data_IF_553367764470
#
_entry.id   IF_553367764470
#
_cell.length_a   1.000
_cell.length_b   1.000
_cell.length_c   1.000
_cell.angle_alpha   90.00
_cell.angle_beta   90.00
_cell.angle_gamma   90.00
#
_symmetry.space_group_name_H-M   'P 1'
#
loop_
_entity.id
_entity.type
_entity.pdbx_description
1 polymer ?
#
# COMPACT_ATOMS: atom_id res chain seq x y z
N UNK A 1 38.64 7.43 -3.72
CA UNK A 1 38.81 7.26 -2.15
C UNK A 1 37.72 6.31 -1.60
N UNK A 2 38.33 5.53 -0.46
CA UNK A 2 37.02 4.86 -0.09
C UNK A 2 35.87 5.25 0.49
N UNK A 3 34.59 4.67 0.60
CA UNK A 3 33.42 5.56 1.10
C UNK A 3 33.56 5.82 2.10
N UNK A 4 34.14 5.10 3.25
CA UNK A 4 34.25 5.32 4.37
C UNK A 4 35.10 6.20 4.64
N UNK A 5 36.01 6.90 4.05
CA UNK A 5 37.01 7.80 4.07
C UNK A 5 36.71 9.19 3.97
N UNK A 6 35.66 9.02 2.52
CA UNK A 6 35.09 10.12 1.98
C UNK A 6 34.06 10.86 2.66
N UNK A 7 33.41 9.75 3.75
CA UNK A 7 31.87 10.00 4.67
C UNK A 7 32.98 11.19 6.03
N UNK A 8 33.91 10.23 6.52
CA UNK A 8 34.22 10.96 7.77
C UNK A 8 35.16 12.67 7.39
N UNK A 9 35.57 12.48 5.98
CA UNK A 9 36.64 13.69 5.41
C UNK A 9 35.04 14.77 5.45
N UNK A 10 34.10 14.01 4.45
CA UNK A 10 33.00 15.59 4.77
C UNK A 10 32.06 15.86 5.82
N UNK A 11 32.39 14.97 7.14
CA UNK A 11 32.15 14.88 8.27
C UNK A 11 32.65 16.04 8.50
N UNK A 12 33.92 15.90 9.04
CA UNK A 12 35.32 16.58 9.03
C UNK A 12 34.86 18.63 8.38
N UNK A 13 35.12 18.55 7.05
CA UNK A 13 34.93 19.48 6.71
C UNK A 13 33.50 20.19 7.15
N UNK A 14 32.27 19.54 7.06
CA UNK A 14 31.55 19.95 7.57
C UNK A 14 31.11 20.53 8.89
N UNK A 15 32.16 19.80 9.62
CA UNK A 15 31.98 20.46 11.11
C UNK A 15 33.18 21.96 11.47
N UNK A 16 33.97 21.71 10.11
CA UNK A 16 34.69 23.28 9.63
C UNK A 16 34.21 24.36 9.83
N UNK A 17 33.70 24.32 8.52
CA UNK A 17 32.68 24.79 7.60
C UNK A 17 31.41 25.38 8.60
N UNK A 18 30.75 25.02 9.10
CA UNK A 18 30.07 25.44 10.19
C UNK A 18 30.48 26.45 11.72
N UNK A 19 31.64 25.67 12.04
CA UNK A 19 32.48 26.40 13.01
C UNK A 19 33.18 28.07 12.40
N UNK A 20 33.61 28.16 10.80
CA UNK A 20 33.46 29.25 10.19
C UNK A 20 32.41 30.15 9.60
N UNK A 21 31.08 29.42 9.43
CA UNK A 21 29.92 30.28 9.35
C UNK A 21 29.45 31.04 10.52
N UNK A 22 29.77 30.36 11.63
CA UNK A 22 29.54 30.75 13.26
C UNK A 22 30.55 32.29 13.35
N UNK A 23 31.93 32.28 13.30
CA UNK A 23 32.63 32.80 13.01
C UNK A 23 32.57 34.29 12.55
N UNK A 24 31.98 33.76 11.00
CA UNK A 24 31.33 34.65 10.02
C UNK A 24 30.25 35.60 10.32
N UNK A 25 29.03 35.20 11.26
CA UNK A 25 28.04 35.78 11.57
C UNK A 25 28.08 36.59 12.76
N UNK A 26 29.56 35.85 13.82
CA UNK A 26 29.70 37.39 14.59
C UNK A 26 30.75 38.14 14.17
N UNK A 27 31.42 38.19 13.17
CA UNK A 27 32.30 38.85 12.57
C UNK A 27 31.29 40.20 11.85
N UNK A 28 30.16 39.73 11.16
CA UNK A 28 29.42 40.10 10.28
C UNK A 28 28.43 41.11 11.52
N UNK A 29 27.82 40.30 12.50
CA UNK A 29 27.12 41.15 13.57
C UNK A 29 27.77 42.44 14.52
N UNK A 30 29.35 42.19 14.27
CA UNK A 30 29.84 42.92 15.18
C UNK A 30 30.30 44.58 14.13
N UNK A 31 30.08 44.34 12.80
CA UNK A 31 30.42 44.99 11.87
C UNK A 31 28.77 45.84 11.58
N UNK A 32 27.84 45.17 11.56
CA UNK A 32 26.52 45.45 11.92
C UNK A 32 25.91 46.73 12.93
N UNK A 33 26.52 46.47 14.02
CA UNK A 33 26.70 47.23 15.52
C UNK A 33 27.41 48.06 15.21
N UNK A 34 28.48 48.32 14.40
CA UNK A 34 28.89 49.35 13.96
C UNK A 34 28.12 50.67 12.68
N UNK A 35 27.91 49.73 11.96
CA UNK A 35 27.01 50.64 11.05
C UNK A 35 25.58 50.84 11.24
N UNK A 36 25.04 49.97 12.18
CA UNK A 36 23.87 50.48 12.98
C UNK A 36 24.33 52.15 13.84
N UNK A 37 25.26 52.11 14.08
CA UNK A 37 25.66 53.55 15.34
C UNK A 37 25.79 54.33 14.36
N UNK A 38 26.58 54.40 12.72
CA UNK A 38 26.75 55.30 11.86
C UNK A 38 25.46 56.07 11.15
N UNK A 39 24.07 54.78 10.91
CA UNK A 39 22.93 55.17 10.32
C UNK A 39 22.52 56.18 11.41
N UNK A 40 22.06 55.38 13.28
CA UNK A 40 21.33 56.51 13.91
C UNK A 40 21.99 57.38 14.38
N UNK A 41 22.97 58.02 13.99
CA UNK A 41 23.89 58.96 14.24
C UNK A 41 23.17 60.55 12.98
N UNK A 42 23.35 59.84 11.89
CA UNK A 42 22.94 60.16 10.17
C UNK A 42 21.76 60.91 10.20
N UNK A 43 20.54 59.63 11.24
CA UNK A 43 19.33 60.31 11.10
C UNK A 43 19.08 60.99 12.29
N UNK A 44 20.18 61.31 13.01
CA UNK A 44 20.21 62.02 14.68
C UNK A 44 20.42 63.41 13.75
N UNK A 45 21.49 63.06 12.98
CA UNK A 45 21.77 64.81 11.85
C UNK A 45 20.84 65.36 11.29
N UNK A 46 20.05 64.31 10.41
CA UNK A 46 18.81 64.62 9.76
C UNK A 46 17.75 65.16 10.73
N UNK A 47 17.33 65.02 11.70
CA UNK A 47 16.49 65.55 12.87
C UNK A 47 16.83 66.83 13.18
N UNK A 48 17.90 66.92 13.83
CA UNK A 48 18.85 68.58 14.05
C UNK A 48 18.80 69.24 12.94
N UNK A 49 18.90 69.27 11.87
CA UNK A 49 19.67 69.61 10.63
C UNK A 49 18.23 71.30 10.62
N UNK A 50 18.94 72.24 10.49
CA UNK A 50 17.89 73.43 10.28
C UNK A 50 17.67 73.61 9.00
N UNK A 51 15.80 73.92 8.89
CA UNK A 51 15.53 74.22 7.09
C UNK A 51 16.10 75.45 6.08
N UNK A 52 16.35 75.64 5.29
CA UNK A 52 16.95 76.56 4.67
C UNK A 52 15.83 78.70 5.21
N UNK A 53 16.92 79.43 4.83
CA UNK A 53 15.69 80.44 5.58
C UNK A 53 15.08 81.02 4.70
N UNK A 54 14.56 80.55 3.12
CA UNK A 54 13.81 80.78 2.36
C UNK A 54 13.07 79.84 1.05
N UNK A 55 11.90 79.71 2.05
CA UNK A 55 11.24 77.75 1.37
C UNK A 55 9.92 78.97 1.28
N UNK A 56 8.93 78.21 0.49
CA UNK A 56 7.59 77.78 0.74
C UNK A 56 6.88 77.26 2.24
N UNK A 57 6.47 77.98 2.60
CA UNK A 57 5.43 77.36 4.03
C UNK A 57 4.54 76.62 4.24
N UNK A 58 3.93 76.01 3.36
CA UNK A 58 3.55 74.57 2.82
C UNK A 58 4.50 73.41 2.26
N UNK A 59 5.56 73.64 1.98
CA UNK A 59 6.05 72.81 1.53
C UNK A 59 7.22 72.40 2.95
N UNK A 60 7.24 73.84 3.23
CA UNK A 60 8.57 73.12 4.53
C UNK A 60 7.07 72.32 5.51
N UNK A 61 6.04 72.57 5.96
CA UNK A 61 5.17 72.02 6.40
C UNK A 61 5.51 70.45 6.59
N UNK A 62 5.23 70.06 4.87
CA UNK A 62 4.88 68.54 4.30
C UNK A 62 6.43 68.07 4.94
N UNK A 63 7.51 68.30 4.56
CA UNK A 63 9.11 68.50 4.47
C UNK A 63 9.51 67.85 5.74
N UNK A 64 8.70 69.04 7.27
CA UNK A 64 8.88 68.83 8.26
C UNK A 64 8.19 67.14 8.57
N UNK A 65 7.06 67.18 8.10
CA UNK A 65 5.98 66.01 8.53
C UNK A 65 6.80 64.83 8.51
N UNK A 66 7.22 64.71 6.75
CA UNK A 66 8.09 63.54 6.27
C UNK A 66 9.06 63.64 6.96
N UNK A 67 10.20 64.53 7.36
CA UNK A 67 11.09 64.21 8.09
C UNK A 67 11.00 64.02 9.77
N UNK A 68 9.89 64.11 10.01
CA UNK A 68 9.51 63.12 12.03
C UNK A 68 9.33 61.91 11.28
N UNK A 69 8.78 61.77 10.32
CA UNK A 69 8.21 60.07 9.76
C UNK A 69 9.24 59.77 9.81
N UNK A 70 9.73 60.04 8.26
CA UNK A 70 11.55 59.16 7.91
C UNK A 70 11.85 58.98 9.44
N UNK A 71 12.46 59.53 10.47
CA UNK A 71 13.59 59.66 11.37
C UNK A 71 12.93 58.54 12.18
N UNK A 72 11.65 58.42 12.60
CA UNK A 72 10.61 57.72 13.59
C UNK A 72 10.78 56.55 12.55
N UNK A 73 10.28 56.04 11.58
CA UNK A 73 10.83 55.07 11.09
C UNK A 73 11.55 54.27 11.09
N UNK A 74 12.67 54.79 10.42
CA UNK A 74 14.35 54.36 10.36
C UNK A 74 14.61 53.86 11.86
N UNK A 75 14.26 54.94 12.81
CA UNK A 75 14.70 54.13 14.41
C UNK A 75 13.82 52.75 14.64
N UNK A 76 12.66 52.82 14.20
CA UNK A 76 11.91 51.44 14.84
C UNK A 76 12.44 50.19 13.85
N UNK A 77 12.74 51.01 12.51
CA UNK A 77 13.21 49.62 11.93
C UNK A 77 14.37 49.14 12.15
N UNK A 78 15.67 50.33 12.42
CA UNK A 78 16.67 49.90 13.30
C UNK A 78 16.58 48.69 14.72
N UNK A 79 16.18 49.23 15.12
CA UNK A 79 15.90 48.74 16.93
C UNK A 79 15.56 47.26 16.49
N UNK A 80 14.50 46.71 15.80
CA UNK A 80 14.55 45.30 15.85
C UNK A 80 15.56 44.44 15.10
N UNK A 81 16.88 45.17 14.37
CA UNK A 81 17.75 44.37 14.05
C UNK A 81 18.75 44.17 14.90
N UNK A 82 19.43 43.09 15.68
CA UNK A 82 19.71 42.63 16.20
C UNK A 82 21.28 41.73 15.84
N UNK A 83 21.46 40.90 14.49
CA UNK A 83 21.95 39.98 13.97
C UNK A 83 21.76 40.16 12.17
N UNK A 84 22.89 39.84 11.87
CA UNK A 84 23.00 39.77 10.27
C UNK A 84 22.22 39.13 10.14
N UNK A 85 21.10 38.21 10.21
CA UNK A 85 20.14 37.62 10.03
C UNK A 85 18.69 38.27 10.03
N UNK A 86 18.85 39.04 11.02
CA UNK A 86 17.87 40.07 11.36
C UNK A 86 17.89 41.44 9.69
N UNK A 87 18.79 41.55 10.14
CA UNK A 87 19.48 42.62 8.82
C UNK A 87 18.52 42.19 7.26
N UNK A 88 18.77 41.08 7.31
CA UNK A 88 18.66 40.08 5.78
C UNK A 88 16.69 40.52 5.60
N UNK A 89 16.19 39.99 6.88
CA UNK A 89 14.37 40.41 6.79
C UNK A 89 14.02 41.73 6.88
N UNK A 90 14.87 42.82 6.82
CA UNK A 90 14.29 44.40 7.25
C UNK A 90 14.95 44.90 6.62
N UNK A 91 16.15 44.36 5.52
CA UNK A 91 16.28 45.48 4.33
C UNK A 91 15.53 46.06 3.22
N UNK A 92 14.48 45.54 3.22
CA UNK A 92 13.47 45.80 2.03
C UNK A 92 12.85 46.98 2.87
N UNK A 93 12.44 46.71 4.14
CA UNK A 93 11.23 48.19 4.86
C UNK A 93 12.39 49.01 5.04
N UNK A 94 13.71 48.78 5.09
CA UNK A 94 14.65 50.17 5.20
C UNK A 94 14.41 50.81 4.20
N UNK A 95 14.80 49.57 2.86
CA UNK A 95 14.59 50.60 1.61
C UNK A 95 13.49 51.08 1.38
N UNK A 96 11.98 50.80 1.70
CA UNK A 96 10.69 51.34 1.58
C UNK A 96 10.75 52.70 2.34
N UNK A 97 10.91 52.74 3.74
CA UNK A 97 10.83 53.97 4.39
C UNK A 97 11.78 55.14 3.49
N UNK A 98 13.10 54.37 3.05
CA UNK A 98 13.91 55.61 2.33
C UNK A 98 13.33 56.10 1.32
N UNK A 99 12.33 55.47 0.64
CA UNK A 99 12.00 55.87 -0.69
C UNK A 99 10.43 56.48 -0.31
N UNK A 100 10.04 56.19 0.45
CA UNK A 100 8.31 56.59 0.72
C UNK A 100 8.63 58.43 0.91
N UNK A 101 9.68 58.32 2.47
CA UNK A 101 9.27 59.67 3.04
C UNK A 101 10.54 60.63 2.53
N UNK A 102 11.73 59.68 2.12
CA UNK A 102 12.65 60.39 1.31
C UNK A 102 12.89 61.40 0.55
N UNK A 103 11.81 60.70 -0.31
CA UNK A 103 11.32 61.51 -1.82
C UNK A 103 11.27 63.38 -1.39
N UNK A 104 10.26 63.20 -0.41
CA UNK A 104 9.84 64.94 0.10
C UNK A 104 11.41 65.48 0.77
N UNK A 105 11.69 64.71 1.77
CA UNK A 105 12.98 65.07 2.69
C UNK A 105 13.89 65.56 2.12
N UNK A 106 14.52 65.14 0.84
CA UNK A 106 15.63 65.15 0.32
C UNK A 106 15.49 66.81 -0.53
N UNK A 107 14.62 66.93 -0.68
CA UNK A 107 14.04 68.66 -1.13
C UNK A 107 14.67 69.43 -0.50
N UNK A 108 14.83 69.68 0.78
CA UNK A 108 15.67 70.10 1.50
C UNK A 108 16.84 70.12 2.89
N UNK A 109 16.98 68.83 2.55
CA UNK A 109 17.80 68.07 3.40
C UNK A 109 18.75 67.20 2.71
N UNK A 110 18.77 67.47 1.44
CA UNK A 110 19.57 66.70 0.12
C UNK A 110 20.99 65.92 0.95
N UNK A 111 21.79 66.72 1.79
CA UNK A 111 23.02 66.07 1.62
C UNK A 111 22.67 65.28 3.17
N UNK A 112 21.75 65.31 4.21
CA UNK A 112 21.77 63.94 5.23
C UNK A 112 20.89 63.10 4.14
N UNK A 113 19.71 63.71 3.42
CA UNK A 113 19.51 62.40 2.71
C UNK A 113 20.13 60.98 2.30
N UNK A 114 21.41 62.19 1.45
CA UNK A 114 22.54 61.08 0.55
C UNK A 114 23.00 60.33 1.56
N UNK A 115 23.44 60.92 2.63
CA UNK A 115 24.26 60.34 3.98
C UNK A 115 23.97 58.94 4.28
N UNK A 116 22.32 58.81 4.33
CA UNK A 116 21.34 58.19 5.06
C UNK A 116 21.71 56.64 4.00
N UNK A 117 21.52 57.46 2.45
CA UNK A 117 21.05 56.23 1.44
C UNK A 117 22.31 55.71 1.03
N UNK A 118 24.03 56.41 1.49
CA UNK A 118 25.37 55.62 1.60
C UNK A 118 25.20 54.87 2.27
N UNK A 119 24.82 55.05 3.83
CA UNK A 119 25.09 53.86 4.55
C UNK A 119 24.15 52.84 4.45
N UNK A 120 22.39 52.87 4.44
CA UNK A 120 21.89 51.86 3.64
C UNK A 120 22.48 50.69 2.29
N UNK A 121 23.16 51.78 1.29
CA UNK A 121 23.64 50.92 0.18
C UNK A 121 24.77 49.78 0.74
N UNK A 122 25.72 50.23 1.57
CA UNK A 122 26.82 49.66 2.26
C UNK A 122 25.89 48.62 3.65
N UNK A 123 25.27 49.22 4.06
CA UNK A 123 23.84 48.02 5.02
C UNK A 123 24.14 46.72 3.90
N UNK A 124 23.08 46.71 2.80
CA UNK A 124 22.55 45.93 1.69
C UNK A 124 23.98 45.29 1.00
N UNK A 125 25.10 45.88 0.46
CA UNK A 125 26.38 45.46 0.02
C UNK A 125 27.13 44.28 1.10
N UNK A 126 26.82 44.98 2.31
CA UNK A 126 27.63 44.33 3.52
C UNK A 126 26.94 43.04 3.46
N UNK A 127 25.78 43.10 3.47
CA UNK A 127 24.79 41.64 3.83
C UNK A 127 24.83 40.96 2.63
N UNK A 128 25.07 41.20 0.99
CA UNK A 128 25.04 40.20 0.02
C UNK A 128 26.85 39.60 0.34
N UNK A 129 27.47 40.16 0.77
CA UNK A 129 29.03 39.66 0.87
C UNK A 129 28.56 38.62 1.90
N UNK A 130 28.00 39.13 3.24
CA UNK A 130 28.00 38.08 4.11
C UNK A 130 27.70 36.63 3.44
N UNK A 131 26.14 37.01 2.45
CA UNK A 131 25.36 35.92 1.81
C UNK A 131 26.32 34.97 1.11
N UNK A 132 27.49 35.72 0.22
CA UNK A 132 28.30 34.73 -0.30
C UNK A 132 29.24 34.05 0.20
N UNK A 133 29.96 35.00 1.39
CA UNK A 133 31.22 34.17 2.49
C UNK A 133 30.10 33.04 2.87
N UNK A 134 28.85 32.89 3.17
CA UNK A 134 28.32 32.09 4.05
C UNK A 134 27.95 30.63 2.92
N UNK A 135 27.35 30.84 1.75
CA UNK A 135 27.39 29.82 0.76
C UNK A 135 28.55 28.68 0.56
N UNK A 136 29.75 29.72 0.39
CA UNK A 136 30.56 29.33 0.13
C UNK A 136 31.33 28.35 1.40
N UNK A 137 30.98 28.78 2.90
CA UNK A 137 31.74 28.18 4.12
C UNK A 137 30.84 27.13 4.92
N UNK A 138 29.52 27.07 3.67
CA UNK A 138 28.42 25.88 4.67
C UNK A 138 28.50 24.69 3.42
N UNK A 139 29.08 23.44 3.68
CA UNK A 139 29.11 22.49 2.78
C UNK A 139 27.59 22.00 1.95
N UNK A 140 27.56 21.21 1.09
CA UNK A 140 25.98 21.22 0.70
C UNK A 140 25.56 20.13 1.50
N UNK A 141 24.51 19.58 2.03
CA UNK A 141 23.56 18.78 2.37
C UNK A 141 23.60 17.32 1.63
N UNK A 142 24.63 16.21 2.37
CA UNK A 142 24.71 15.22 1.85
C UNK A 142 24.33 14.11 2.78
N UNK A 143 23.58 13.22 2.51
CA UNK A 143 22.72 12.15 3.40
C UNK A 143 23.51 10.47 2.83
N UNK A 144 24.62 10.12 2.52
CA UNK A 144 24.69 8.96 2.36
C UNK A 144 24.60 8.09 3.36
N UNK A 145 24.85 8.07 4.31
CA UNK A 145 24.73 7.11 5.46
C UNK A 145 23.54 6.86 5.90
N UNK A 146 22.72 7.96 6.04
CA UNK A 146 21.07 7.60 6.28
C UNK A 146 20.73 6.16 4.90
N UNK A 147 21.11 7.09 3.92
CA UNK A 147 20.70 6.20 2.66
C UNK A 147 20.87 4.62 2.46
N UNK A 148 22.22 4.60 2.60
CA UNK A 148 22.97 3.43 3.10
C UNK A 148 21.94 2.41 3.75
N UNK A 149 22.11 3.19 5.11
CA UNK A 149 20.95 2.47 6.28
C UNK A 149 19.84 1.41 5.69
N UNK A 150 19.02 2.70 4.97
CA UNK A 150 17.77 2.51 4.59
C UNK A 150 18.18 1.24 3.73
N UNK A 151 18.47 1.63 2.46
CA UNK A 151 19.10 0.48 1.77
C UNK A 151 19.37 -0.90 2.00
N UNK A 152 20.27 -1.02 3.21
CA UNK A 152 20.65 -2.35 4.16
C UNK A 152 19.19 -2.81 4.71
N UNK A 153 18.50 -2.21 5.22
CA UNK A 153 17.06 -2.45 6.21
C UNK A 153 15.98 -3.08 4.67
N UNK A 154 16.01 -2.23 3.73
CA UNK A 154 15.03 -2.55 3.20
C UNK A 154 15.69 -3.86 2.42
N UNK A 155 16.62 -3.95 2.19
CA UNK A 155 17.38 -4.99 1.51
C UNK A 155 17.06 -6.58 2.02
N UNK A 156 17.37 -6.66 3.37
CA UNK A 156 17.27 -7.55 4.39
C UNK A 156 15.52 -8.02 4.60
N UNK A 157 14.95 -6.86 4.62
CA UNK A 157 13.21 -7.35 4.73
C UNK A 157 12.69 -7.95 3.17
N UNK A 158 13.59 -7.61 2.11
CA UNK A 158 13.04 -8.30 0.62
C UNK A 158 13.84 -9.63 0.33
N UNK A 159 14.88 -10.33 1.54
CA UNK A 159 15.53 -11.10 1.45
C UNK A 159 14.35 -11.73 2.28
N UNK A 160 14.23 -11.67 3.17
CA UNK A 160 13.23 -12.44 4.47
C UNK A 160 12.20 -12.59 3.91
N UNK A 161 11.54 -11.56 3.36
CA UNK A 161 10.14 -12.34 2.39
C UNK A 161 10.46 -12.79 1.04
N UNK A 162 11.32 -12.97 0.49
CA UNK A 162 11.55 -13.86 -0.61
C UNK A 162 11.90 -15.40 0.23
N UNK A 163 12.55 -15.31 1.09
CA UNK A 163 12.76 -16.82 1.43
C UNK A 163 11.37 -17.31 2.26
N UNK A 164 10.38 -16.24 2.86
CA UNK A 164 9.43 -16.96 3.08
C UNK A 164 8.42 -17.36 1.81
N UNK A 165 8.23 -16.69 0.29
CA UNK A 165 7.95 -17.16 -0.81
C UNK A 165 8.09 -18.66 -1.02
N UNK A 166 9.65 -18.55 -0.83
CA UNK A 166 10.08 -20.00 -1.24
C UNK A 166 9.66 -21.30 -0.43
N UNK A 167 9.75 -20.79 0.90
CA UNK A 167 9.26 -21.96 1.72
C UNK A 167 7.65 -22.33 1.85
N UNK A 168 7.13 -20.91 1.04
CA UNK A 168 5.30 -21.38 1.55
C UNK A 168 5.63 -21.96 -0.31
N UNK A 169 5.99 -21.56 -1.06
CA UNK A 169 5.30 -22.49 -2.37
C UNK A 169 6.01 -23.90 -2.57
N UNK A 170 7.15 -24.44 -1.72
CA UNK A 170 7.57 -25.77 -1.64
C UNK A 170 6.35 -26.61 -0.49
N UNK A 171 6.25 -25.75 0.45
CA UNK A 171 4.43 -26.60 1.36
C UNK A 171 3.46 -26.26 0.36
N UNK A 172 3.31 -25.61 -0.56
CA UNK A 172 2.33 -25.56 -1.43
C UNK A 172 2.39 -27.02 -2.56
N UNK A 173 3.89 -27.82 -3.08
CA UNK A 173 3.96 -28.35 -4.10
C UNK A 173 3.87 -29.83 -3.01
N UNK A 174 4.67 -29.67 -1.77
CA UNK A 174 4.04 -31.25 -0.91
C UNK A 174 2.93 -31.22 -0.72
N UNK A 175 2.00 -30.69 -0.04
CA UNK A 175 0.34 -30.68 -0.02
C UNK A 175 -0.03 -31.12 -1.28
N UNK A 176 0.57 -30.13 -2.47
CA UNK A 176 -0.50 -30.87 -3.99
C UNK A 176 0.22 -32.31 -3.96
N UNK A 177 1.37 -32.61 -4.05
CA UNK A 177 2.06 -33.97 -4.24
C UNK A 177 1.12 -34.99 -3.46
N UNK A 178 0.70 -34.66 -1.97
CA UNK A 178 0.55 -35.58 -1.07
C UNK A 178 -1.21 -35.74 -1.23
N UNK A 179 -2.00 -34.79 -1.84
CA UNK A 179 -3.21 -34.83 -2.55
C UNK A 179 -3.17 -35.90 -3.91
N UNK A 180 -2.45 -35.59 -4.88
CA UNK A 180 -1.96 -36.52 -5.60
C UNK A 180 -1.77 -37.97 -5.36
N UNK A 181 -0.70 -38.07 -4.73
CA UNK A 181 -0.63 -39.77 -4.39
C UNK A 181 -2.02 -40.26 -3.76
N UNK A 182 -2.57 -39.39 -2.87
CA UNK A 182 -3.84 -40.02 -2.28
C UNK A 182 -5.23 -40.52 -3.34
N UNK A 183 -5.43 -39.06 -4.32
CA UNK A 183 -6.38 -39.50 -4.94
C UNK A 183 -6.02 -40.66 -6.24
N UNK A 184 -4.27 -41.03 -6.46
CA UNK A 184 -3.81 -41.76 -7.15
C UNK A 184 -3.83 -43.13 -6.17
N UNK A 185 -4.20 -43.52 -5.14
CA UNK A 185 -3.98 -44.75 -4.20
C UNK A 185 -5.00 -45.55 -5.27
N UNK A 186 -3.95 -46.81 -5.14
CA UNK A 186 -5.17 -47.94 -6.11
C UNK A 186 -6.33 -47.97 -4.89
N UNK A 187 -5.94 -48.05 -3.48
CA UNK A 187 -7.44 -48.27 -2.64
C UNK A 187 -8.27 -47.04 -3.39
N UNK A 188 -8.24 -45.71 -3.39
CA UNK A 188 -8.95 -44.66 -4.01
C UNK A 188 -9.79 -45.01 -4.82
N UNK A 189 -8.74 -45.31 -6.34
CA UNK A 189 -9.29 -46.02 -7.50
C UNK A 189 -10.16 -47.16 -7.64
N UNK A 190 -10.37 -48.28 -6.68
CA UNK A 190 -10.92 -49.26 -6.85
C UNK A 190 -12.66 -48.64 -5.79
N UNK A 191 -12.15 -48.15 -4.59
CA UNK A 191 -13.45 -47.26 -4.22
C UNK A 191 -14.53 -46.69 -5.20
N UNK A 192 -13.55 -45.57 -5.48
CA UNK A 192 -14.40 -45.31 -6.85
C UNK A 192 -15.17 -46.05 -7.96
N UNK A 193 -14.24 -47.10 -8.17
CA UNK A 193 -14.89 -47.88 -9.18
C UNK A 193 -15.91 -48.82 -9.03
N UNK A 194 -15.81 -49.18 -7.43
CA UNK A 194 -16.71 -50.16 -6.81
C UNK A 194 -18.60 -49.26 -6.84
N UNK A 195 -17.98 -47.91 -6.30
CA UNK A 195 -19.21 -47.05 -6.25
C UNK A 195 -20.00 -46.52 -7.51
N UNK A 196 -19.15 -46.44 -8.31
CA UNK A 196 -19.72 -46.47 -10.15
C UNK A 196 -20.83 -47.80 -10.36
N UNK A 197 -19.56 -48.81 -9.80
CA UNK A 197 -20.55 -49.72 -10.33
C UNK A 197 -21.67 -50.43 -9.43
N UNK A 198 -21.86 -50.13 -8.43
CA UNK A 198 -22.89 -49.85 -7.18
C UNK A 198 -24.36 -49.42 -7.87
N UNK A 199 -23.62 -48.15 -8.31
CA UNK A 199 -24.92 -47.04 -8.90
C UNK A 199 -25.54 -47.75 -10.03
N UNK A 200 -24.58 -47.79 -10.75
CA UNK A 200 -25.04 -48.45 -12.12
C UNK A 200 -26.28 -49.94 -11.44
N UNK A 201 -25.81 -50.71 -10.94
CA UNK A 201 -26.64 -52.43 -10.37
C UNK A 201 -28.30 -51.40 -10.19
N UNK A 202 -28.04 -50.58 -8.66
CA UNK A 202 -29.03 -50.08 -8.28
C UNK A 202 -29.96 -49.29 -9.30
N UNK A 203 -29.48 -48.49 -10.16
CA UNK A 203 -30.04 -48.05 -11.41
C UNK A 203 -31.28 -49.01 -12.59
N UNK A 204 -30.03 -50.10 -12.73
CA UNK A 204 -30.90 -51.25 -13.28
C UNK A 204 -31.44 -51.77 -12.45
N UNK A 205 -31.85 -52.25 -11.29
CA UNK A 205 -32.92 -52.88 -10.65
C UNK A 205 -33.79 -52.02 -10.67
N UNK A 206 -33.90 -50.86 -10.36
CA UNK A 206 -34.63 -49.83 -9.90
C UNK A 206 -35.94 -49.83 -11.41
N UNK A 207 -34.91 -49.89 -12.50
CA UNK A 207 -35.37 -49.28 -13.91
C UNK A 207 -36.13 -50.91 -14.60
N UNK A 208 -35.67 -51.92 -13.79
CA UNK A 208 -36.26 -52.78 -13.78
C UNK A 208 -37.59 -53.10 -13.19
N UNK A 209 -37.46 -53.08 -12.64
CA UNK A 209 -39.18 -52.70 -11.54
C UNK A 209 -39.85 -51.35 -11.79
N UNK A 210 -39.67 -50.49 -12.08
CA UNK A 210 -40.01 -49.45 -12.28
C UNK A 210 -40.72 -49.61 -13.85
N UNK A 211 -40.08 -50.49 -14.62
CA UNK A 211 -40.59 -51.25 -16.12
C UNK A 211 -41.84 -51.52 -16.06
N UNK A 212 -41.57 -52.87 -14.83
CA UNK A 212 -42.69 -53.45 -14.81
C UNK A 212 -43.89 -53.72 -13.98
N UNK A 213 -43.74 -52.08 -13.70
CA UNK A 213 -44.83 -51.75 -12.68
C UNK A 213 -45.54 -50.27 -13.60
N UNK A 214 -45.07 -50.24 -14.47
CA UNK A 214 -45.66 -49.13 -15.27
C UNK A 214 -46.30 -49.81 -16.33
N UNK A 215 -46.16 -50.98 -16.66
CA UNK A 215 -47.31 -52.00 -17.55
C UNK A 215 -48.58 -52.11 -16.74
N UNK A 216 -48.71 -51.81 -15.68
CA UNK A 216 -49.83 -51.91 -14.65
C UNK A 216 -50.47 -50.30 -14.39
N UNK A 217 -50.01 -49.12 -14.86
CA UNK A 217 -50.51 -47.65 -15.14
C UNK A 217 -51.92 -47.44 -15.90
N UNK A 218 -51.77 -48.13 -17.03
CA UNK A 218 -52.86 -48.33 -17.76
C UNK A 218 -53.76 -49.12 -17.45
N UNK A 219 -53.90 -50.20 -17.15
CA UNK A 219 -54.89 -51.70 -16.26
C UNK A 219 -55.59 -50.35 -14.74
N UNK A 220 -54.68 -49.89 -13.99
CA UNK A 220 -54.88 -49.22 -12.99
C UNK A 220 -55.44 -48.26 -13.10
N UNK A 221 -55.61 -47.48 -14.09
CA UNK A 221 -55.84 -45.89 -14.17
C UNK A 221 -57.36 -46.26 -14.79
N UNK A 222 -57.34 -47.28 -15.81
CA UNK A 222 -59.04 -48.20 -15.84
C UNK A 222 -59.80 -48.43 -15.41
N UNK A 223 -59.21 -48.97 -13.80
CA UNK A 223 -59.99 -49.54 -13.19
C UNK A 223 -60.71 -48.50 -12.13
N UNK A 224 -60.21 -47.39 -11.70
CA UNK A 224 -60.48 -46.36 -10.94
C UNK A 224 -60.51 -46.66 -9.44
N UNK A 225 -59.83 -46.91 -8.82
CA UNK A 225 -59.67 -47.81 -8.04
C UNK A 225 -59.14 -46.45 -6.52
N UNK A 226 -59.32 -45.65 -7.28
CA UNK A 226 -58.74 -44.21 -5.72
C UNK A 226 -57.41 -44.86 -4.86
N UNK A 227 -57.14 -43.96 -4.30
CA UNK A 227 -55.86 -44.10 -3.51
C UNK A 227 -54.87 -44.80 -3.82
N UNK A 228 -53.69 -45.55 -3.66
CA UNK A 228 -52.48 -46.08 -4.47
C UNK A 228 -52.39 -45.79 -5.78
N UNK A 229 -53.38 -46.73 -5.76
CA UNK A 229 -53.79 -47.02 -7.31
C UNK A 229 -53.93 -46.03 -8.58
N UNK A 230 -54.39 -44.71 -8.22
CA UNK A 230 -54.41 -43.19 -8.93
C UNK A 230 -52.85 -42.88 -8.93
N UNK A 231 -52.41 -43.08 -7.79
CA UNK A 231 -50.61 -42.23 -7.69
C UNK A 231 -49.57 -43.20 -8.33
N UNK A 232 -49.62 -44.49 -8.67
CA UNK A 232 -49.02 -45.65 -9.26
C UNK A 232 -48.98 -45.47 -10.65
N UNK A 233 -50.66 -45.32 -10.70
CA UNK A 233 -50.95 -44.92 -12.56
C UNK A 233 -50.31 -43.55 -12.93
N UNK A 234 -50.09 -42.81 -12.39
CA UNK A 234 -49.06 -41.59 -12.89
C UNK A 234 -47.72 -41.83 -12.90
N UNK A 235 -47.25 -42.47 -11.33
CA UNK A 235 -45.86 -42.40 -11.16
C UNK A 235 -45.29 -43.83 -10.41
N UNK A 236 -44.74 -44.89 -11.56
CA UNK A 236 -44.25 -45.87 -10.93
C UNK A 236 -43.36 -46.10 -10.12
N UNK A 237 -42.56 -44.90 -9.83
CA UNK A 237 -42.05 -44.95 -8.52
C UNK A 237 -42.43 -45.10 -7.14
N UNK A 238 -43.76 -45.13 -7.10
CA UNK A 238 -44.61 -44.51 -5.87
C UNK A 238 -44.80 -46.16 -5.19
N UNK A 239 -44.71 -47.38 -6.16
CA UNK A 239 -44.16 -48.56 -5.66
C UNK A 239 -42.91 -48.74 -5.11
N UNK A 240 -42.05 -48.31 -5.34
CA UNK A 240 -40.81 -48.54 -4.51
C UNK A 240 -40.90 -47.50 -3.29
N UNK A 241 -41.24 -46.47 -3.19
CA UNK A 241 -41.93 -45.77 -1.85
C UNK A 241 -42.72 -46.51 -0.67
N UNK A 242 -43.63 -47.07 -1.33
CA UNK A 242 -44.64 -47.29 -0.37
C UNK A 242 -45.21 -49.25 -1.23
N UNK A 243 -44.30 -50.38 -0.87
CA UNK A 243 -43.87 -51.22 -1.54
C UNK A 243 -45.23 -52.64 -1.03
N UNK A 244 -45.55 -52.38 0.64
CA UNK A 244 -46.50 -53.35 0.50
C UNK A 244 -47.78 -53.03 0.66
N UNK A 245 -48.21 -51.59 0.75
CA UNK A 245 -49.58 -50.91 0.02
C UNK A 245 -49.67 -51.44 -1.75
N UNK A 246 -48.07 -51.40 -2.11
CA UNK A 246 -48.31 -51.49 -3.50
C UNK A 246 -48.44 -53.22 -4.00
N UNK A 247 -48.41 -53.97 -3.14
CA UNK A 247 -48.17 -55.40 -3.34
C UNK A 247 -49.76 -55.91 -3.09
N UNK A 248 -50.53 -55.29 -1.81
CA UNK A 248 -51.48 -55.41 -1.66
C UNK A 248 -52.64 -54.94 -2.96
N UNK A 249 -52.43 -53.98 -3.27
CA UNK A 249 -53.51 -53.70 -3.98
C UNK A 249 -52.87 -54.32 -5.47
N UNK A 250 -51.92 -55.02 -5.79
CA UNK A 250 -51.34 -55.73 -6.82
C UNK A 250 -51.85 -57.43 -6.46
N UNK A 251 -52.28 -58.20 -5.63
CA UNK A 251 -52.95 -58.87 -5.03
C UNK A 251 -54.56 -58.89 -5.17
N UNK A 252 -55.12 -57.44 -4.60
CA UNK A 252 -56.74 -57.51 -5.17
C UNK A 252 -57.08 -57.84 -6.58
N UNK A 253 -55.67 -56.34 -7.75
CA UNK A 253 -56.47 -56.40 -8.70
C UNK A 253 -56.22 -57.25 -9.89
N UNK A 254 -55.18 -58.08 -9.28
CA UNK A 254 -54.74 -59.88 -10.10
C UNK A 254 -55.93 -60.32 -10.74
N UNK A 255 -56.33 -60.74 -10.36
CA UNK A 255 -57.73 -61.61 -11.24
C UNK A 255 -58.33 -60.95 -12.10
N UNK A 256 -57.91 -59.13 -12.08
CA UNK A 256 -58.99 -58.64 -13.10
C UNK A 256 -57.60 -57.78 -14.40
N UNK A 257 -56.51 -58.25 -13.99
CA UNK A 257 -55.59 -58.34 -15.37
C UNK A 257 -55.54 -59.23 -16.34
N UNK A 258 -54.75 -58.91 -17.72
CA UNK A 258 -55.11 -59.59 -18.82
C UNK A 258 -53.78 -59.69 -19.48
N UNK A 259 -53.19 -60.05 -20.32
CA UNK A 259 -52.12 -60.21 -21.37
C UNK A 259 -50.90 -59.71 -21.04
N UNK A 260 -50.11 -58.64 -21.80
CA UNK A 260 -48.83 -58.05 -20.60
C UNK A 260 -49.02 -57.79 -19.15
N UNK A 261 -50.28 -56.85 -18.70
CA UNK A 261 -50.18 -56.51 -17.86
C UNK A 261 -50.43 -57.86 -16.56
N UNK A 262 -50.93 -58.77 -16.99
CA UNK A 262 -51.20 -60.17 -15.79
C UNK A 262 -49.86 -60.69 -16.00
N UNK A 263 -48.76 -60.87 -16.64
CA UNK A 263 -47.43 -61.47 -16.79
C UNK A 263 -47.01 -60.51 -15.86
N UNK A 264 -46.93 -59.20 -16.28
CA UNK A 264 -45.78 -58.58 -15.49
C UNK A 264 -46.14 -58.34 -13.55
N UNK A 265 -47.41 -58.64 -13.39
CA UNK A 265 -47.85 -58.39 -12.30
C UNK A 265 -47.83 -59.79 -11.74
N UNK A 266 -47.60 -60.33 -12.21
CA UNK A 266 -47.39 -62.12 -11.72
C UNK A 266 -45.97 -62.06 -11.28
N UNK A 267 -45.16 -61.34 -12.03
CA UNK A 267 -43.22 -61.29 -12.47
C UNK A 267 -43.49 -60.39 -10.56
N UNK A 268 -43.97 -59.40 -10.58
CA UNK A 268 -43.85 -58.64 -9.54
C UNK A 268 -44.46 -59.18 -8.44
N UNK A 269 -45.31 -60.11 -8.31
CA UNK A 269 -45.81 -60.74 -7.22
C UNK A 269 -44.95 -61.85 -6.72
N UNK A 270 -43.84 -62.34 -7.33
CA UNK A 270 -42.70 -63.47 -7.67
C UNK A 270 -41.68 -62.84 -7.30
N UNK A 271 -41.61 -61.63 -7.62
CA UNK A 271 -39.57 -60.91 -7.48
C UNK A 271 -39.73 -59.67 -7.02
N UNK A 272 -40.64 -58.82 -6.60
CA UNK A 272 -40.99 -57.43 -6.00
C UNK A 272 -39.94 -57.16 -4.52
N UNK A 273 -40.19 -58.14 -3.91
CA UNK A 273 -39.99 -58.04 -2.43
C UNK A 273 -38.36 -58.16 -2.80
N UNK A 274 -37.94 -59.53 -3.42
CA UNK A 274 -36.28 -60.06 -3.15
C UNK A 274 -35.76 -58.59 -4.35
N UNK A 275 -36.08 -58.20 -5.00
CA UNK A 275 -35.51 -57.01 -5.91
C UNK A 275 -35.48 -55.70 -5.24
N UNK A 276 -36.29 -55.22 -4.02
CA UNK A 276 -36.41 -54.23 -3.36
C UNK A 276 -35.02 -54.77 -1.92
N UNK A 277 -34.93 -55.72 -1.69
CA UNK A 277 -33.94 -56.44 -0.65
C UNK A 277 -32.81 -56.70 -1.27
N UNK A 278 -32.83 -56.67 -2.19
CA UNK A 278 -31.46 -56.11 -3.55
C UNK A 278 -30.74 -55.19 -3.18
N UNK A 279 -32.31 -53.91 -3.91
CA UNK A 279 -31.56 -52.58 -4.25
C UNK A 279 -31.08 -52.14 -2.79
N UNK A 280 -32.09 -52.59 -1.42
CA UNK A 280 -31.44 -52.15 -0.22
C UNK A 280 -30.27 -52.40 0.34
N UNK A 281 -29.84 -53.28 -0.13
CA UNK A 281 -28.36 -54.34 0.63
C UNK A 281 -27.24 -53.22 -0.46
N UNK A 282 -27.82 -53.24 -1.52
CA UNK A 282 -26.67 -52.23 -2.57
C UNK A 282 -26.60 -50.79 -2.04
N UNK A 283 -27.85 -50.14 -1.80
CA UNK A 283 -27.67 -48.75 -1.08
C UNK A 283 -27.00 -48.59 0.25
N UNK A 284 -26.69 -49.84 1.02
CA UNK A 284 -26.21 -50.00 1.84
C UNK A 284 -24.81 -50.24 1.73
N UNK A 285 -24.45 -50.53 1.05
CA UNK A 285 -22.84 -50.81 0.31
C UNK A 285 -22.19 -49.73 -0.38
N UNK A 286 -23.37 -49.17 -0.74
CA UNK A 286 -22.64 -47.95 -1.55
C UNK A 286 -22.63 -46.56 -0.31
N UNK A 287 -23.11 -46.74 0.93
CA UNK A 287 -23.16 -45.97 1.69
C UNK A 287 -21.68 -46.17 2.21
N UNK A 288 -21.35 -47.49 3.05
CA UNK A 288 -20.00 -48.46 3.15
C UNK A 288 -19.13 -47.46 2.58
N UNK A 289 -19.15 -47.62 1.21
CA UNK A 289 -17.87 -47.40 0.11
C UNK A 289 -17.99 -45.93 0.15
N UNK A 290 -19.34 -45.12 0.31
CA UNK A 290 -18.84 -43.86 0.50
C UNK A 290 -18.42 -43.30 1.48
N UNK A 291 -18.33 -43.80 2.61
CA UNK A 291 -17.77 -43.34 4.10
C UNK A 291 -16.33 -43.79 3.71
N UNK A 292 -15.68 -45.11 3.14
CA UNK A 292 -14.69 -45.54 3.62
C UNK A 292 -13.87 -44.20 2.26
N UNK A 293 -14.62 -44.00 1.20
CA UNK A 293 -14.19 -42.74 0.47
C UNK A 293 -13.70 -41.34 1.21
N UNK A 294 -14.57 -41.28 2.16
CA UNK A 294 -14.54 -40.21 2.62
C UNK A 294 -13.41 -40.26 3.69
N UNK A 295 -13.03 -41.62 4.14
CA UNK A 295 -11.86 -41.72 5.19
C UNK A 295 -10.63 -41.56 4.48
N UNK A 296 -10.70 -42.25 3.50
CA UNK A 296 -9.44 -42.24 2.24
C UNK A 296 -9.09 -41.15 2.26
N UNK A 297 -10.20 -40.24 1.86
CA UNK A 297 -9.63 -38.84 1.25
C UNK A 297 -9.39 -37.65 2.99
N UNK A 298 -9.56 -38.72 3.78
CA UNK A 298 -9.20 -37.58 5.32
C UNK A 298 -10.09 -36.64 5.21
N UNK A 299 -8.77 -35.40 5.89
CA UNK A 299 -9.51 -34.07 6.08
C UNK A 299 -9.15 -33.47 4.84
N UNK A 300 -9.29 -33.71 3.71
CA UNK A 300 -9.53 -32.64 2.25
C UNK A 300 -9.15 -32.00 2.08
N UNK A 301 -10.59 -31.30 3.41
CA UNK A 301 -11.41 -30.19 3.47
C UNK A 301 -10.33 -28.92 4.05
N UNK A 302 -9.51 -29.57 5.14
CA UNK A 302 -8.68 -29.14 5.97
C UNK A 302 -7.34 -29.09 5.15
N UNK A 303 -6.82 -29.40 4.21
CA UNK A 303 -5.89 -29.63 3.34
C UNK A 303 -6.47 -28.60 1.78
N UNK A 304 -7.38 -28.52 1.93
CA UNK A 304 -7.87 -27.45 0.53
C UNK A 304 -7.91 -26.33 1.34
N UNK A 305 -8.54 -25.69 2.38
CA UNK A 305 -8.64 -24.45 3.37
C UNK A 305 -6.93 -23.92 3.56
N UNK A 306 -5.79 -25.19 4.05
CA UNK A 306 -4.45 -24.44 4.30
C UNK A 306 -3.98 -24.39 3.13
N UNK A 307 -4.27 -24.83 2.15
CA UNK A 307 -3.82 -24.31 0.18
C UNK A 307 -4.72 -23.00 0.07
N UNK A 308 -5.83 -22.54 0.08
CA UNK A 308 -6.04 -21.36 -0.12
C UNK A 308 -5.69 -20.58 0.81
N UNK A 309 -5.21 -20.89 2.28
CA UNK A 309 -4.55 -19.75 3.39
C UNK A 309 -2.74 -19.67 2.75
N UNK A 310 -2.40 -20.73 2.55
CA UNK A 310 -0.63 -20.19 1.38
C UNK A 310 -0.92 -19.72 0.53
N UNK A 311 -1.71 -19.62 -0.66
CA UNK A 311 -1.95 -19.08 -1.77
C UNK A 311 -2.15 -17.66 -1.67
N UNK A 312 -3.21 -17.16 -0.40
CA UNK A 312 -3.87 -15.88 0.02
C UNK A 312 -2.04 -15.47 0.52
N UNK A 313 -1.37 -15.83 1.64
CA UNK A 313 -0.39 -15.11 2.03
C UNK A 313 1.05 -15.11 1.19
N UNK A 314 0.48 -15.81 -0.20
CA UNK A 314 2.08 -15.83 -1.52
C UNK A 314 1.43 -14.50 -2.24
N UNK A 315 0.37 -14.63 -2.44
CA UNK A 315 0.03 -13.20 -3.17
C UNK A 315 0.09 -12.39 -2.43
N UNK A 316 0.32 -11.83 -1.03
CA UNK A 316 0.31 -10.66 0.03
C UNK A 316 2.02 -10.82 -0.16
N UNK A 317 2.75 -11.83 0.20
CA UNK A 317 4.38 -11.42 0.26
C UNK A 317 4.55 -10.76 -1.16
N UNK A 318 4.33 -11.73 -2.06
CA UNK A 318 4.53 -11.33 -3.59
C UNK A 318 4.64 -9.72 -3.97
N UNK A 319 3.22 -9.10 -3.42
CA UNK A 319 2.67 -7.87 -3.67
C UNK A 319 3.60 -7.14 -3.14
N UNK A 320 4.26 -7.63 -1.72
CA UNK A 320 5.18 -6.48 -0.83
C UNK A 320 6.76 -7.06 -1.69
N UNK A 321 6.75 -8.01 -1.62
CA UNK A 321 8.19 -7.74 -3.14
C UNK A 321 8.34 -7.02 -3.75
N UNK A 322 7.13 -6.63 -4.62
CA UNK A 322 7.46 -6.22 -5.79
C UNK A 322 7.33 -4.84 -5.03
N UNK A 323 6.97 -3.80 -4.42
CA UNK A 323 6.91 -2.92 -3.48
C UNK A 323 8.31 -2.96 -2.95
N UNK A 324 8.90 -3.96 -2.25
CA UNK A 324 10.27 -3.81 -1.75
C UNK A 324 11.35 -2.88 -2.82
N UNK A 325 11.29 -4.09 -4.68
CA UNK A 325 11.91 -3.92 -5.17
C UNK A 325 12.09 -2.61 -5.85
N UNK A 326 10.57 -1.82 -6.45
CA UNK A 326 10.52 -0.85 -6.39
C UNK A 326 11.54 0.56 -5.04
N UNK A 327 11.08 0.54 -4.34
CA UNK A 327 11.80 1.24 -3.10
C UNK A 327 13.03 0.83 -2.89
N UNK A 328 14.23 -0.22 -3.45
CA UNK A 328 15.35 -0.75 -3.51
C UNK A 328 15.42 0.41 -5.01
N UNK A 329 15.54 0.46 -5.45
CA UNK A 329 15.64 0.93 -6.99
C UNK A 329 15.11 2.47 -7.02
N UNK A 330 14.60 2.80 -6.28
CA UNK A 330 14.45 4.47 -5.84
C UNK A 330 15.87 4.63 -4.73
N UNK A 331 15.85 3.78 -3.51
CA UNK A 331 17.31 4.05 -3.04
C UNK A 331 18.58 4.54 -3.62
N UNK A 332 18.74 3.40 -4.32
CA UNK A 332 20.01 3.39 -5.08
C UNK A 332 20.34 4.28 -5.94
N UNK A 333 19.48 5.01 -6.74
CA UNK A 333 19.20 6.26 -7.46
C UNK A 333 19.21 7.37 -6.69
N UNK A 334 18.52 7.44 -5.35
CA UNK A 334 19.22 8.09 -4.86
C UNK A 334 20.42 8.24 -4.45
N UNK A 335 21.11 7.67 -3.58
CA UNK A 335 22.43 7.02 -3.23
C UNK A 335 22.72 7.72 -4.00
N UNK A 336 22.99 6.91 -5.30
CA UNK A 336 23.89 7.34 -6.40
C UNK A 336 23.92 9.35 -6.63
N UNK A 337 23.04 9.55 -6.58
CA UNK A 337 22.55 11.31 -6.86
C UNK A 337 23.30 12.08 -5.20
N UNK A 338 23.30 11.00 -4.45
CA UNK A 338 24.22 11.66 -3.23
C UNK A 338 25.60 11.16 -2.89
N UNK A 339 26.19 10.05 -3.74
CA UNK A 339 27.25 9.86 -4.00
C UNK A 339 27.82 11.07 -4.77
N UNK A 340 27.32 11.19 -5.99
CA UNK A 340 27.97 12.75 -6.97
C UNK A 340 28.29 13.92 -6.40
N UNK A 341 26.87 14.27 -5.16
CA UNK A 341 27.17 14.89 -4.98
C UNK A 341 28.62 15.34 -3.50
N UNK A 342 28.63 14.25 -3.27
CA UNK A 342 29.86 13.77 -2.33
C UNK A 342 31.00 13.83 -3.15
N UNK A 343 31.17 13.37 -4.60
CA UNK A 343 32.33 13.27 -5.50
C UNK A 343 32.81 14.86 -5.77
N UNK A 344 31.47 15.54 -6.44
CA UNK A 344 31.42 16.86 -6.62
C UNK A 344 32.49 17.50 -5.69
N UNK A 345 31.96 17.67 -4.46
CA UNK A 345 32.78 18.47 -3.44
C UNK A 345 33.71 17.97 -2.71
N UNK A 346 34.23 16.78 -2.61
CA UNK A 346 35.41 16.31 -2.43
C UNK A 346 36.70 16.79 -3.23
N UNK A 347 36.00 16.67 -4.55
CA UNK A 347 36.94 16.81 -5.91
C UNK A 347 37.29 14.95 -6.58
N UNK A 348 37.01 14.11 -5.98
CA UNK A 348 37.99 12.77 -5.78
C UNK A 348 36.68 11.96 -6.53
N UNK A 349 36.82 10.95 -6.71
CA UNK A 349 36.28 9.65 -7.30
C UNK A 349 35.95 8.70 -6.46
N UNK A 350 34.92 8.20 -5.67
CA UNK A 350 34.71 7.47 -4.10
C UNK A 350 34.84 6.00 -4.86
N UNK A 351 35.15 5.33 -4.28
CA UNK A 351 34.78 3.71 -4.88
C UNK A 351 34.06 3.53 -3.80
N UNK A 352 33.37 2.69 -4.25
CA UNK A 352 32.08 1.35 -3.74
C UNK A 352 32.96 0.66 -3.20
N UNK A 353 33.52 -0.09 -1.74
CA UNK A 353 34.40 -0.94 -1.47
C UNK A 353 33.01 -1.78 -1.33
N UNK A 354 32.73 -2.74 -2.51
CA UNK A 354 32.04 -3.67 -3.00
C UNK A 354 30.17 -3.47 -2.61
N UNK A 355 30.01 -3.69 -3.13
CA UNK A 355 28.33 -4.12 -2.94
C UNK A 355 27.76 -5.20 -1.62
N UNK A 356 27.03 -4.54 -1.28
CA UNK A 356 26.56 -5.76 0.20
C UNK A 356 26.02 -6.84 -0.62
N UNK A 357 26.63 -8.14 -0.59
CA UNK A 357 26.16 -9.37 -1.26
C UNK A 357 24.42 -9.35 -1.61
#
# INVERSE_FOLDING_TARGET
MKLNEAIREYELRREEGLKEAEKLRKKYDKWLGKKKKELLKAVEKLEKARPPKKVDEKLLQIVETDRRNYVNAIRHALEGIQTIDDLGKRLQDLAKVHFDYGKHVIILFEKEVYAINSLLKELTEGYAKFRSELEESIPPKIDVVAKLEELRETHREFLEKREAISRLARKLEELRSNLEYVVSSEEFVETNREIQDISKEIRSVELELRSKVSKLQKPLKRMRLGGIADEVARDSGVALERPNEFLSLLKAVYPKLDGKAQKSARWLMENFEERLSEMSALRSKLEELSKRREEILGDTAQVQAEFQAIERELSILAEDVKKLEKKLLRLENELKAELEKLEAYLGERIELTSSPP
#
